data_IF_813531774693
#
_entry.id   IF_813531774693
#
_cell.length_a   1.000
_cell.length_b   1.000
_cell.length_c   1.000
_cell.angle_alpha   90.00
_cell.angle_beta   90.00
_cell.angle_gamma   90.00
#
_symmetry.space_group_name_H-M   'P 1'
#
loop_
_entity.id
_entity.type
_entity.pdbx_description
1 polymer ?
#
# COMPACT_ATOMS: atom_id res chain seq x y z
N UNK A 1 28.50 -22.36 22.12
CA UNK A 1 28.61 -21.93 20.63
C UNK A 1 27.19 -22.41 20.13
N UNK A 2 26.54 -23.42 19.75
CA UNK A 2 24.96 -23.63 19.23
C UNK A 2 24.50 -23.32 19.48
N UNK A 3 24.20 -22.69 20.24
CA UNK A 3 22.94 -21.93 21.54
C UNK A 3 22.80 -20.83 21.17
N UNK A 4 24.00 -20.15 21.17
CA UNK A 4 24.09 -18.35 20.82
C UNK A 4 24.38 -18.75 18.87
N UNK A 5 24.60 -19.68 17.88
CA UNK A 5 24.27 -19.33 16.68
C UNK A 5 22.58 -19.61 16.34
N UNK A 6 22.15 -20.61 17.25
CA UNK A 6 20.83 -20.87 16.88
C UNK A 6 19.87 -19.66 17.51
N UNK A 7 20.01 -19.23 18.09
CA UNK A 7 19.54 -17.41 18.76
C UNK A 7 19.59 -16.68 17.57
N UNK A 8 21.15 -16.44 17.16
CA UNK A 8 21.58 -15.40 16.35
C UNK A 8 20.75 -16.03 14.78
N UNK A 9 20.31 -16.72 14.22
CA UNK A 9 19.62 -17.50 13.46
C UNK A 9 18.08 -17.26 13.53
N UNK A 10 17.85 -17.94 14.58
CA UNK A 10 16.18 -17.13 15.00
C UNK A 10 15.84 -16.09 14.67
N UNK A 11 16.92 -14.83 15.21
CA UNK A 11 16.32 -13.38 15.35
C UNK A 11 16.90 -13.22 13.76
N UNK A 12 17.67 -13.36 12.53
CA UNK A 12 17.68 -13.42 11.25
C UNK A 12 16.82 -13.63 10.27
N UNK A 13 15.71 -14.56 10.57
CA UNK A 13 15.01 -15.12 9.47
C UNK A 13 13.99 -13.95 8.93
N UNK A 14 13.29 -12.76 9.71
CA UNK A 14 11.97 -12.11 9.07
C UNK A 14 12.17 -10.87 9.77
N UNK A 15 13.23 -9.83 9.92
CA UNK A 15 12.90 -8.84 9.95
C UNK A 15 14.08 -8.09 9.61
N UNK A 16 15.00 -7.96 8.70
CA UNK A 16 15.97 -7.43 8.27
C UNK A 16 16.19 -6.54 8.03
N UNK A 17 15.42 -4.99 7.79
CA UNK A 17 15.96 -3.61 7.97
C UNK A 17 15.62 -2.40 9.06
N UNK A 18 14.63 -3.22 9.73
CA UNK A 18 14.42 -2.43 11.21
C UNK A 18 15.37 -3.17 12.01
N UNK A 19 16.23 -4.60 12.38
CA UNK A 19 17.02 -5.15 13.11
C UNK A 19 18.28 -4.10 12.56
N UNK A 20 18.92 -4.46 11.36
CA UNK A 20 19.97 -4.39 10.86
C UNK A 20 20.28 -2.70 11.61
N UNK A 21 19.29 -1.44 10.94
CA UNK A 21 19.24 -0.28 11.73
C UNK A 21 19.28 -0.38 13.14
N UNK A 22 18.48 -0.99 13.74
CA UNK A 22 18.63 -1.36 15.29
C UNK A 22 19.84 -1.51 15.48
N UNK A 23 20.60 -2.63 15.44
CA UNK A 23 21.60 -2.96 15.52
C UNK A 23 23.02 -2.04 15.33
N UNK A 24 22.92 -1.51 14.30
CA UNK A 24 24.38 -0.47 14.10
C UNK A 24 23.92 0.60 14.67
N UNK A 25 22.88 1.13 14.62
CA UNK A 25 22.83 2.15 15.87
C UNK A 25 22.95 1.93 17.58
N UNK A 26 22.42 1.03 17.96
CA UNK A 26 22.85 0.10 19.04
C UNK A 26 24.00 0.32 19.17
N UNK A 27 24.96 -0.30 18.19
CA UNK A 27 26.31 -0.45 18.07
C UNK A 27 26.74 0.99 18.55
N UNK A 28 26.71 2.07 18.01
CA UNK A 28 27.44 3.54 17.68
C UNK A 28 26.29 3.82 18.73
N UNK A 29 25.59 3.76 19.58
CA UNK A 29 25.38 4.58 21.37
C UNK A 29 26.54 3.73 21.84
N UNK A 30 26.69 2.49 22.01
CA UNK A 30 26.88 2.25 23.45
C UNK A 30 28.46 2.10 23.06
N UNK A 31 29.07 2.16 21.84
CA UNK A 31 30.42 2.79 21.28
C UNK A 31 30.87 4.85 21.41
N UNK A 32 29.65 4.89 21.67
CA UNK A 32 29.96 6.80 21.96
C UNK A 32 29.80 6.53 23.26
N UNK A 33 29.06 5.83 23.93
CA UNK A 33 29.10 6.21 25.54
C UNK A 33 29.90 5.38 26.42
N UNK A 34 30.74 4.48 25.82
CA UNK A 34 32.20 3.77 25.32
C UNK A 34 33.49 4.94 25.84
N UNK A 35 33.48 5.57 24.61
CA UNK A 35 34.21 6.69 24.44
C UNK A 35 34.43 7.68 25.51
N UNK A 36 32.73 8.36 26.03
CA UNK A 36 32.78 9.36 26.76
C UNK A 36 33.16 9.01 28.20
N UNK A 37 32.85 7.76 28.56
CA UNK A 37 32.33 7.25 29.92
C UNK A 37 33.92 6.84 30.35
N UNK A 38 34.83 6.09 29.40
CA UNK A 38 35.21 4.96 29.48
C UNK A 38 34.76 3.56 30.61
N UNK A 39 33.69 3.47 30.77
CA UNK A 39 33.28 2.57 31.47
C UNK A 39 31.89 1.68 30.31
N UNK A 40 32.63 0.14 30.52
CA UNK A 40 32.06 -0.88 29.49
C UNK A 40 30.64 -1.40 29.79
N UNK A 41 30.57 -1.43 30.92
CA UNK A 41 29.05 -1.46 31.69
C UNK A 41 27.73 -0.68 31.58
N UNK A 42 28.38 0.89 31.52
CA UNK A 42 27.32 1.59 31.13
C UNK A 42 27.30 1.81 29.51
N UNK A 43 28.24 1.63 29.09
CA UNK A 43 28.29 1.04 27.26
C UNK A 43 26.89 -0.13 27.01
N UNK A 44 27.31 -1.19 27.44
CA UNK A 44 26.71 -2.03 27.20
C UNK A 44 25.52 -2.18 27.26
N UNK A 45 24.90 -1.26 28.64
CA UNK A 45 23.60 -1.22 29.23
C UNK A 45 22.82 0.14 27.85
N UNK A 46 23.59 1.27 27.68
CA UNK A 46 23.23 2.03 26.34
C UNK A 46 22.54 1.45 25.20
N UNK A 47 23.68 0.28 24.87
CA UNK A 47 23.70 -0.38 23.38
C UNK A 47 22.47 -1.07 23.34
N UNK A 48 21.82 -1.95 24.63
CA UNK A 48 20.83 -2.72 24.71
C UNK A 48 19.74 -1.98 24.94
N UNK A 49 19.73 -0.80 25.54
CA UNK A 49 18.66 0.15 25.86
C UNK A 49 17.99 0.79 24.23
N UNK A 50 19.46 1.41 23.72
CA UNK A 50 19.13 2.12 22.84
C UNK A 50 18.32 0.76 21.40
N UNK A 51 18.71 -0.41 21.65
CA UNK A 51 18.41 -1.31 20.58
C UNK A 51 16.52 -1.19 20.09
N UNK A 52 15.92 -1.57 21.45
CA UNK A 52 14.53 -1.46 21.14
C UNK A 52 13.85 -0.88 20.75
N UNK A 53 14.03 0.87 20.95
CA UNK A 53 13.80 2.09 20.71
C UNK A 53 13.93 2.42 18.96
N UNK A 54 15.32 2.31 18.81
CA UNK A 54 15.50 2.52 17.36
C UNK A 54 14.87 1.36 16.40
N UNK A 55 14.35 0.54 17.15
CA UNK A 55 14.61 -0.92 16.16
C UNK A 55 12.20 -0.85 16.04
N UNK A 56 11.87 0.08 16.77
CA UNK A 56 10.33 0.36 17.10
C UNK A 56 10.28 1.41 16.11
N UNK A 57 11.12 2.68 16.00
CA UNK A 57 11.22 3.90 14.99
C UNK A 57 11.60 3.04 13.57
N UNK A 58 12.50 2.23 13.45
CA UNK A 58 12.68 1.71 12.14
C UNK A 58 11.78 0.92 11.14
N UNK A 59 11.17 0.16 11.88
CA UNK A 59 10.02 -0.46 11.75
C UNK A 59 8.68 0.39 11.35
N UNK A 60 8.07 1.31 12.35
CA UNK A 60 6.94 2.11 12.10
C UNK A 60 7.63 3.24 10.72
N UNK A 61 8.93 3.59 10.83
CA UNK A 61 9.43 4.14 9.58
C UNK A 61 9.03 3.64 8.16
N UNK A 62 9.88 2.40 8.13
CA UNK A 62 9.88 1.11 6.93
C UNK A 62 8.39 0.95 6.56
N UNK A 63 7.52 0.48 7.38
CA UNK A 63 6.49 0.40 6.85
C UNK A 63 5.27 1.43 6.41
N UNK A 64 5.90 2.78 7.03
CA UNK A 64 4.98 4.08 6.45
C UNK A 64 6.05 4.53 4.85
N UNK A 65 6.95 4.38 4.23
CA UNK A 65 7.50 4.49 3.52
C UNK A 65 7.40 3.34 2.59
N UNK A 66 7.37 2.01 2.75
CA UNK A 66 7.14 1.13 2.03
C UNK A 66 5.52 1.25 1.29
N UNK A 67 4.74 1.51 2.41
CA UNK A 67 2.78 1.63 2.30
C UNK A 67 3.15 2.80 1.03
N UNK A 68 3.29 3.97 1.04
CA UNK A 68 3.24 5.00 0.40
C UNK A 68 4.52 4.91 -1.05
N UNK A 69 5.29 4.43 -0.82
CA UNK A 69 6.36 3.74 -2.33
C UNK A 69 4.54 2.88 -2.80
N UNK A 70 4.29 1.74 -2.15
CA UNK A 70 3.25 0.73 -2.91
C UNK A 70 2.20 1.55 -3.18
N UNK A 71 1.63 2.92 -2.43
CA UNK A 71 0.41 3.56 -2.74
C UNK A 71 0.76 4.22 -4.22
N UNK A 72 2.13 4.67 -4.83
CA UNK A 72 2.78 5.78 -5.66
C UNK A 72 2.55 4.78 -6.95
N UNK A 73 2.93 4.19 -7.00
CA UNK A 73 3.20 2.72 -7.73
C UNK A 73 2.37 2.19 -7.95
N UNK A 74 0.79 1.80 -7.30
CA UNK A 74 -0.69 1.31 -7.76
C UNK A 74 -1.27 2.50 -8.30
N UNK A 75 -0.97 4.24 -8.59
CA UNK A 75 -1.48 5.06 -8.44
C UNK A 75 -0.47 5.15 -10.18
N UNK A 76 0.34 5.28 -10.44
CA UNK A 76 1.01 5.19 -11.72
C UNK A 76 0.14 4.16 -12.86
N UNK A 77 0.86 2.95 -12.44
CA UNK A 77 -0.12 1.74 -12.90
C UNK A 77 -1.31 1.91 -13.27
N UNK A 78 -2.05 2.29 -12.02
CA UNK A 78 -3.61 2.64 -12.62
C UNK A 78 -4.11 3.84 -13.44
N UNK A 79 -2.79 5.17 -13.51
CA UNK A 79 -2.97 5.83 -14.68
C UNK A 79 -2.11 5.32 -15.98
N UNK A 80 -1.69 4.78 -15.74
CA UNK A 80 -1.12 3.72 -17.22
C UNK A 80 -1.85 2.85 -17.76
N UNK A 81 -3.25 2.28 -16.85
CA UNK A 81 -3.86 1.16 -17.56
C UNK A 81 -5.37 2.33 -17.88
N UNK A 82 -5.67 3.41 -17.21
CA UNK A 82 -6.66 4.43 -17.60
C UNK A 82 -6.17 4.95 -18.69
N UNK A 83 -4.85 5.54 -19.09
CA UNK A 83 -4.14 5.78 -20.02
C UNK A 83 -4.86 5.27 -21.37
N UNK A 84 -4.95 3.87 -21.44
CA UNK A 84 -4.76 2.94 -22.30
C UNK A 84 -6.64 2.09 -22.38
N UNK A 85 -7.50 3.06 -21.99
CA UNK A 85 -8.57 2.56 -22.04
C UNK A 85 -9.19 3.38 -23.19
N UNK A 86 -9.87 2.53 -24.01
CA UNK A 86 -11.22 2.90 -25.19
C UNK A 86 -11.95 4.43 -24.17
N UNK A 87 -12.48 5.13 -25.39
CA UNK A 87 -13.44 6.04 -25.13
C UNK A 87 -14.74 5.42 -24.45
N UNK A 88 -14.90 4.08 -24.58
CA UNK A 88 -16.70 3.61 -23.96
C UNK A 88 -15.58 2.89 -22.67
N UNK A 89 -14.88 2.60 -22.90
CA UNK A 89 -14.44 1.87 -21.35
C UNK A 89 -14.25 3.16 -20.64
N UNK A 90 -13.74 4.72 -20.68
CA UNK A 90 -13.51 5.47 -20.15
C UNK A 90 -14.96 6.41 -20.01
N UNK A 91 -15.51 5.76 -20.69
CA UNK A 91 -17.46 6.71 -20.33
C UNK A 91 -17.92 5.75 -18.67
N UNK A 92 -17.84 4.13 -18.71
CA UNK A 92 -17.78 3.54 -17.88
C UNK A 92 -17.33 3.83 -16.43
N UNK A 93 -15.49 4.16 -16.90
CA UNK A 93 -15.10 4.76 -15.16
C UNK A 93 -15.57 5.85 -14.72
N UNK A 94 -16.16 6.71 -15.87
CA UNK A 94 -16.86 7.84 -15.56
C UNK A 94 -18.09 8.21 -14.62
N UNK A 95 -18.96 6.88 -15.19
CA UNK A 95 -20.58 6.18 -14.77
C UNK A 95 -20.32 6.14 -13.21
N UNK A 96 -19.48 5.39 -12.93
CA UNK A 96 -19.11 4.61 -11.57
C UNK A 96 -18.45 6.10 -10.59
N UNK A 97 -17.70 7.05 -11.34
CA UNK A 97 -17.12 8.24 -10.34
C UNK A 97 -18.43 8.86 -10.24
N UNK A 98 -19.39 9.66 -11.25
CA UNK A 98 -20.24 10.17 -11.01
C UNK A 98 -21.45 9.77 -10.28
N UNK A 99 -21.68 8.77 -9.94
CA UNK A 99 -22.37 7.70 -8.91
C UNK A 99 -22.42 7.78 -7.94
N UNK A 100 -20.94 8.41 -7.76
CA UNK A 100 -20.67 8.53 -6.25
C UNK A 100 -19.57 7.61 -5.69
N UNK A 101 -19.31 6.05 -6.27
CA UNK A 101 -18.84 5.52 -5.89
C UNK A 101 -18.43 3.98 -6.95
N UNK A 102 -17.27 3.58 -6.42
CA UNK A 102 -16.54 1.82 -6.93
C UNK A 102 -17.30 1.32 -7.03
N UNK A 103 -18.51 1.42 -6.58
CA UNK A 103 -19.15 -0.01 -6.53
C UNK A 103 -20.60 0.12 -7.12
N UNK A 104 -21.63 -0.33 -8.03
CA UNK A 104 -22.54 -0.58 -8.63
C UNK A 104 -23.43 -1.28 -8.57
N UNK A 105 -24.25 -1.57 -8.54
CA UNK A 105 -25.48 -2.99 -8.94
C UNK A 105 -25.75 -2.82 -10.40
N UNK A 106 -26.08 -4.51 -10.43
CA UNK A 106 -26.76 -5.01 -11.73
C UNK A 106 -27.72 -3.55 -12.29
N UNK A 107 -28.66 -3.73 -11.08
CA UNK A 107 -29.58 -2.44 -11.53
C UNK A 107 -29.05 -1.13 -12.26
N UNK A 108 -28.67 -0.47 -11.37
CA UNK A 108 -27.71 0.87 -11.57
C UNK A 108 -27.02 0.89 -12.91
N UNK A 109 -26.14 0.26 -12.64
CA UNK A 109 -25.23 -0.02 -14.12
C UNK A 109 -26.38 -0.13 -15.79
N UNK A 110 -27.77 -0.87 -15.06
CA UNK A 110 -28.39 -1.04 -16.42
C UNK A 110 -29.16 0.50 -16.64
N UNK A 111 -29.48 1.19 -15.64
CA UNK A 111 -30.01 2.44 -15.92
C UNK A 111 -28.84 3.24 -16.33
N UNK A 112 -27.92 3.54 -16.21
CA UNK A 112 -26.76 4.04 -17.01
C UNK A 112 -26.52 4.05 -18.77
N UNK A 113 -26.87 3.01 -19.38
CA UNK A 113 -27.00 2.49 -20.70
C UNK A 113 -25.62 2.55 -21.00
N UNK A 114 -24.89 1.92 -20.49
CA UNK A 114 -23.43 1.70 -20.46
C UNK A 114 -23.11 0.56 -21.52
N UNK A 115 -22.43 0.69 -22.41
CA UNK A 115 -22.04 -0.32 -23.23
C UNK A 115 -21.29 -1.63 -22.82
N UNK A 116 -22.38 -2.68 -22.74
CA UNK A 116 -22.04 -4.06 -22.40
C UNK A 116 -20.56 -4.26 -22.79
N UNK A 117 -20.29 -4.28 -24.07
CA UNK A 117 -18.94 -5.28 -24.35
C UNK A 117 -17.70 -4.21 -23.87
N UNK A 118 -18.08 -3.10 -23.25
CA UNK A 118 -17.17 -1.99 -22.47
C UNK A 118 -17.03 -2.55 -21.46
N UNK A 119 -18.28 -2.42 -20.57
CA UNK A 119 -17.95 -3.70 -19.19
C UNK A 119 -17.58 -4.84 -19.21
N UNK A 120 -17.40 -5.72 -20.19
CA UNK A 120 -16.97 -7.23 -20.13
C UNK A 120 -15.29 -6.69 -20.87
N UNK A 121 -15.23 -5.80 -21.75
CA UNK A 121 -13.27 -5.70 -22.00
C UNK A 121 -13.10 -5.49 -20.66
N UNK A 122 -13.58 -4.73 -19.62
CA UNK A 122 -13.03 -4.13 -18.31
C UNK A 122 -13.10 -4.97 -17.12
N UNK A 123 -13.72 -6.11 -17.46
CA UNK A 123 -13.67 -7.28 -16.84
C UNK A 123 -12.81 -8.18 -17.03
N UNK A 124 -12.64 -8.52 -18.47
CA UNK A 124 -11.22 -8.93 -19.12
C UNK A 124 -10.07 -8.45 -18.61
N UNK A 125 -9.88 -6.89 -18.49
CA UNK A 125 -8.76 -6.44 -18.18
C UNK A 125 -8.15 -6.23 -16.78
N UNK A 126 -9.32 -7.17 -15.99
CA UNK A 126 -9.38 -6.91 -14.17
C UNK A 126 -9.28 -5.50 -13.46
N UNK A 127 -9.99 -4.70 -14.31
CA UNK A 127 -10.29 -3.55 -14.04
C UNK A 127 -11.80 -2.99 -13.07
N UNK A 128 -12.55 -4.00 -13.60
CA UNK A 128 -13.68 -4.36 -13.02
C UNK A 128 -13.92 -5.39 -12.81
N UNK A 129 -14.38 -6.13 -11.74
CA UNK A 129 -14.97 -7.48 -11.28
C UNK A 129 -16.63 -7.32 -10.95
N UNK A 130 -17.12 -8.82 -11.20
CA UNK A 130 -18.43 -8.67 -10.43
C UNK A 130 -18.25 -9.18 -8.62
N UNK A 131 -19.10 -8.71 -8.01
CA UNK A 131 -19.12 -9.11 -6.65
C UNK A 131 -20.54 -9.04 -6.17
N UNK A 132 -20.77 -9.72 -4.75
CA UNK A 132 -22.38 -9.36 -4.01
C UNK A 132 -22.35 -8.04 -3.31
N UNK A 133 -23.16 -7.47 -2.69
CA UNK A 133 -23.36 -7.14 -1.37
C UNK A 133 -22.94 -7.52 -0.47
N UNK A 134 -22.62 -6.04 0.26
CA UNK A 134 -22.35 -7.35 2.21
C UNK A 134 -23.55 -7.62 2.58
N UNK A 135 -25.09 -8.09 1.86
CA UNK A 135 -25.90 -8.98 2.79
C UNK A 135 -26.35 -10.48 1.98
N UNK A 136 -25.22 -10.08 0.78
CA UNK A 136 -25.18 -11.22 0.13
C UNK A 136 -26.72 -11.56 -0.94
N UNK A 137 -27.57 -10.39 -1.35
CA UNK A 137 -28.31 -10.72 -2.05
C UNK A 137 -28.26 -9.67 -3.42
N UNK A 138 -27.06 -9.05 -3.78
CA UNK A 138 -27.60 -8.11 -5.17
C UNK A 138 -25.95 -8.17 -6.01
N UNK A 139 -25.81 -8.50 -6.84
CA UNK A 139 -25.17 -8.84 -7.92
C UNK A 139 -24.65 -6.97 -8.38
N UNK A 140 -23.24 -6.85 -7.87
CA UNK A 140 -22.15 -5.64 -8.18
C UNK A 140 -21.31 -5.76 -9.13
N UNK A 141 -21.25 -4.38 -10.20
CA UNK A 141 -20.14 -4.22 -10.47
C UNK A 141 -19.13 -3.63 -9.30
N UNK A 142 -17.96 -3.65 -9.21
CA UNK A 142 -16.65 -2.86 -8.58
C UNK A 142 -15.35 -2.67 -9.49
N UNK A 143 -15.28 -1.32 -9.41
CA UNK A 143 -14.22 -0.58 -9.86
C UNK A 143 -12.77 -0.82 -8.92
N UNK A 144 -11.62 -0.99 -9.76
CA UNK A 144 -10.47 -0.99 -9.29
C UNK A 144 -10.54 0.19 -8.05
N UNK A 145 -10.33 0.41 -7.12
CA UNK A 145 -9.99 1.71 -6.62
C UNK A 145 -8.82 2.71 -6.81
N UNK A 146 -7.97 2.33 -7.26
CA UNK A 146 -7.00 3.62 -7.88
C UNK A 146 -7.58 3.58 -9.49
N UNK A 147 -7.89 2.91 -10.23
CA UNK A 147 -8.89 2.95 -11.26
C UNK A 147 -9.68 4.48 -11.13
N UNK A 148 -10.69 4.15 -10.18
CA UNK A 148 -11.56 4.90 -9.85
C UNK A 148 -11.00 6.50 -8.98
N UNK A 149 -10.24 6.52 -8.44
CA UNK A 149 -9.50 7.95 -8.02
C UNK A 149 -8.97 8.23 -9.12
N UNK A 150 -8.07 7.85 -10.22
CA UNK A 150 -7.47 8.71 -11.51
C UNK A 150 -8.76 8.87 -12.19
N UNK A 151 -9.79 8.35 -12.27
CA UNK A 151 -11.36 8.86 -12.80
C UNK A 151 -11.82 10.12 -12.51
N UNK A 152 -12.09 9.99 -10.90
CA UNK A 152 -12.21 11.37 -10.48
C UNK A 152 -11.29 12.17 -9.96
N UNK A 153 -10.19 12.19 -10.46
CA UNK A 153 -8.81 13.72 -10.35
C UNK A 153 -9.56 13.96 -12.35
N UNK A 154 -9.43 13.35 -12.95
CA UNK A 154 -9.82 13.37 -14.28
C UNK A 154 -11.29 14.17 -14.44
N UNK A 155 -11.91 14.14 -14.05
CA UNK A 155 -13.31 14.89 -13.61
C UNK A 155 -13.05 16.07 -12.93
N UNK A 156 -12.30 15.81 -12.12
CA UNK A 156 -12.07 17.53 -11.10
C UNK A 156 -11.42 18.20 -12.29
N UNK A 157 -10.28 18.10 -12.84
CA UNK A 157 -9.86 18.63 -13.91
C UNK A 157 -10.36 19.03 -14.98
N UNK A 158 -11.58 18.59 -15.54
CA UNK A 158 -12.12 19.24 -16.50
C UNK A 158 -13.18 20.16 -15.92
N UNK A 159 -13.78 20.12 -14.94
CA UNK A 159 -15.00 20.91 -14.29
C UNK A 159 -14.46 22.59 -13.88
N UNK A 160 -12.77 22.74 -14.21
CA UNK A 160 -12.15 23.77 -13.91
C UNK A 160 -12.07 24.64 -15.70
N UNK A 161 -13.00 24.46 -16.17
CA UNK A 161 -12.28 24.92 -18.05
C UNK A 161 -14.22 25.37 -17.83
#
# INVERSE_FOLDING_TARGET
MKALEKWAERIYAETDVGRSIATSFAGIVGLSVYLLTSDWVIAAFSAVIAFPLVRLIATGLHASIVRRAQSREELEEAKRIYSRLSTHEKSVVQAFVESGGSVLTWSQVNKLGLSGNAIESLIQREVVWTSTTSDGMRETFALDSAIFDVGQKHSASGSNL
#
